data_IF_967486274875
#
_entry.id   IF_967486274875
#
_cell.length_a   1.000
_cell.length_b   1.000
_cell.length_c   1.000
_cell.angle_alpha   90.00
_cell.angle_beta   90.00
_cell.angle_gamma   90.00
#
_symmetry.space_group_name_H-M   'P 1'
#
loop_
_entity.id
_entity.type
_entity.pdbx_description
1 polymer ?
#
# COMPACT_ATOMS: atom_id res chain seq x y z
N UNK A 1 -5.01 -42.62 -45.34
CA UNK A 1 -5.26 -42.67 -43.58
C UNK A 1 -3.87 -43.06 -43.30
N UNK A 2 -3.21 -42.11 -42.30
CA UNK A 2 -2.08 -41.97 -41.73
C UNK A 2 -0.58 -41.23 -42.24
N UNK A 3 -0.35 -39.72 -42.08
CA UNK A 3 0.65 -39.39 -42.20
C UNK A 3 1.36 -38.93 -41.36
N UNK A 4 2.38 -39.49 -40.29
CA UNK A 4 2.74 -39.01 -39.21
C UNK A 4 3.71 -37.74 -39.49
N UNK A 5 3.21 -37.04 -38.54
CA UNK A 5 4.17 -35.66 -38.37
C UNK A 5 4.90 -35.68 -37.24
N UNK A 6 6.04 -35.28 -37.62
CA UNK A 6 7.59 -35.22 -36.83
C UNK A 6 7.08 -33.26 -36.35
N UNK A 7 7.12 -33.46 -34.90
CA UNK A 7 7.36 -32.31 -34.42
C UNK A 7 8.68 -31.93 -33.95
N UNK A 8 9.39 -30.85 -34.60
CA UNK A 8 10.33 -30.15 -34.59
C UNK A 8 10.62 -29.57 -33.54
N UNK A 9 10.96 -29.53 -32.38
CA UNK A 9 11.29 -28.70 -31.45
C UNK A 9 12.36 -28.09 -31.53
N UNK A 10 11.53 -26.29 -32.28
CA UNK A 10 12.81 -25.08 -32.30
C UNK A 10 12.87 -24.80 -31.02
N UNK A 11 13.63 -25.11 -30.07
CA UNK A 11 14.41 -24.27 -29.08
C UNK A 11 14.62 -22.87 -29.69
N UNK A 12 13.41 -21.90 -29.06
CA UNK A 12 13.95 -20.28 -29.13
C UNK A 12 14.16 -20.02 -27.65
N UNK A 13 15.68 -19.87 -27.80
CA UNK A 13 15.96 -19.22 -26.92
C UNK A 13 15.91 -17.89 -26.74
N UNK A 14 14.84 -17.50 -25.48
CA UNK A 14 13.85 -16.23 -25.29
C UNK A 14 15.23 -15.94 -24.10
N UNK A 15 16.40 -15.70 -24.30
CA UNK A 15 17.11 -14.72 -23.69
C UNK A 15 16.18 -13.40 -23.11
N UNK A 16 15.62 -13.57 -21.98
CA UNK A 16 14.67 -12.46 -21.25
C UNK A 16 16.08 -11.65 -20.99
N UNK A 17 16.63 -10.64 -21.31
CA UNK A 17 16.77 -9.51 -20.91
C UNK A 17 15.86 -8.96 -19.78
N UNK A 18 15.84 -9.63 -18.09
CA UNK A 18 15.88 -8.73 -17.20
C UNK A 18 16.07 -7.28 -17.12
N UNK A 19 15.78 -6.29 -17.89
CA UNK A 19 16.09 -4.99 -18.10
C UNK A 19 15.59 -4.52 -16.11
N UNK A 20 15.95 -4.72 -15.37
CA UNK A 20 15.77 -4.15 -14.11
C UNK A 20 17.26 -4.16 -13.69
N UNK A 21 18.03 -3.06 -13.61
CA UNK A 21 19.16 -3.10 -12.41
C UNK A 21 18.92 -2.69 -11.53
N UNK A 22 19.07 -3.93 -10.65
CA UNK A 22 19.90 -3.89 -9.32
C UNK A 22 20.32 -2.41 -8.32
N UNK A 23 18.88 -2.59 -7.42
CA UNK A 23 19.30 -1.68 -6.62
C UNK A 23 17.92 -2.36 -5.64
N UNK A 24 18.21 -2.25 -4.42
CA UNK A 24 16.81 -2.34 -3.54
C UNK A 24 16.67 -0.84 -3.11
N UNK A 25 15.15 -0.28 -2.81
CA UNK A 25 15.77 1.16 -2.16
C UNK A 25 15.88 0.83 -0.44
N UNK A 26 16.12 1.67 0.37
CA UNK A 26 16.90 2.28 1.47
C UNK A 26 15.62 2.59 2.26
N UNK A 27 14.91 2.25 3.37
CA UNK A 27 13.71 2.94 3.81
C UNK A 27 14.45 2.91 5.24
N UNK A 28 14.73 4.26 5.64
CA UNK A 28 14.52 5.09 6.74
C UNK A 28 14.30 5.62 7.92
N UNK A 29 14.61 5.45 9.22
CA UNK A 29 14.26 6.26 10.28
C UNK A 29 15.52 7.50 11.26
N UNK A 30 15.69 8.72 11.08
CA UNK A 30 16.29 9.27 11.49
C UNK A 30 15.61 10.20 12.34
N UNK A 31 16.50 10.64 13.53
CA UNK A 31 16.14 11.34 14.26
C UNK A 31 17.31 12.32 15.24
N UNK A 32 17.35 13.10 15.96
CA UNK A 32 18.28 13.84 16.98
C UNK A 32 17.55 14.45 17.90
N UNK A 33 17.63 13.75 18.81
CA UNK A 33 17.48 14.27 20.41
C UNK A 33 15.67 14.17 20.45
N UNK A 34 15.43 13.10 19.80
CA UNK A 34 14.22 12.41 19.43
C UNK A 34 13.05 13.21 18.63
N UNK A 35 13.44 14.21 18.21
CA UNK A 35 12.57 15.23 16.90
C UNK A 35 13.09 14.07 15.47
N UNK A 36 12.26 14.21 14.60
CA UNK A 36 12.71 13.58 13.67
C UNK A 36 13.62 14.61 12.55
N UNK A 37 14.33 13.87 11.54
CA UNK A 37 15.54 14.63 11.16
C UNK A 37 15.12 13.95 9.73
N UNK A 38 15.67 14.98 8.70
CA UNK A 38 15.52 14.54 7.48
C UNK A 38 16.97 14.34 7.12
N UNK A 39 17.26 13.57 6.42
CA UNK A 39 18.75 12.54 5.93
C UNK A 39 19.37 14.00 5.25
N UNK A 40 18.54 14.82 4.46
CA UNK A 40 19.00 15.89 3.80
C UNK A 40 19.77 16.59 4.80
N UNK A 41 19.49 17.03 5.67
CA UNK A 41 20.28 17.99 6.60
C UNK A 41 21.57 17.40 7.45
N UNK A 42 21.62 16.13 7.14
CA UNK A 42 23.37 15.39 8.09
C UNK A 42 24.27 15.94 7.02
N UNK A 43 24.27 15.63 6.20
CA UNK A 43 25.43 16.57 5.30
C UNK A 43 26.12 17.71 5.76
N UNK A 44 25.53 18.57 5.92
CA UNK A 44 25.58 19.86 6.24
C UNK A 44 25.74 20.17 8.08
N UNK A 45 25.21 19.47 8.69
CA UNK A 45 25.36 18.97 10.14
C UNK A 45 26.86 18.44 10.49
N UNK A 46 27.30 17.36 9.71
CA UNK A 46 28.34 16.82 10.08
C UNK A 46 29.68 17.77 9.31
N UNK A 47 29.24 18.38 8.19
CA UNK A 47 30.78 19.90 7.59
C UNK A 47 30.69 20.77 8.95
N UNK A 48 29.88 20.88 9.57
CA UNK A 48 29.33 22.15 10.73
C UNK A 48 30.25 21.34 11.98
N UNK A 49 30.27 19.89 12.29
CA UNK A 49 30.64 19.46 13.01
C UNK A 49 32.19 19.39 13.30
N UNK A 50 32.54 18.74 12.05
CA UNK A 50 34.47 18.72 11.73
C UNK A 50 34.63 20.56 12.28
N UNK A 51 34.24 21.28 11.03
CA UNK A 51 35.19 22.47 11.31
C UNK A 51 35.31 22.81 12.83
N UNK A 52 34.02 22.30 13.48
CA UNK A 52 34.36 22.71 15.19
C UNK A 52 35.12 21.81 16.04
N UNK A 53 35.75 20.87 15.46
CA UNK A 53 35.84 19.98 15.84
C UNK A 53 38.35 19.79 15.79
N UNK A 54 38.33 21.17 14.99
CA UNK A 54 40.14 21.40 14.74
C UNK A 54 40.82 20.15 13.80
N UNK A 55 40.26 19.43 13.43
CA UNK A 55 40.77 17.98 13.09
C UNK A 55 40.82 16.57 13.71
N UNK A 56 40.13 16.86 14.74
CA UNK A 56 40.21 15.51 15.81
C UNK A 56 39.50 14.37 15.45
N UNK A 57 38.13 15.13 14.38
CA UNK A 57 36.84 13.81 14.17
C UNK A 57 37.71 13.59 12.71
N UNK A 58 37.40 11.74 12.50
CA UNK A 58 37.42 11.62 11.23
C UNK A 58 37.35 12.02 9.63
N UNK A 59 37.78 12.11 8.63
CA UNK A 59 37.72 12.97 7.62
C UNK A 59 36.11 11.92 6.71
N UNK A 60 35.57 12.87 5.92
CA UNK A 60 34.85 11.97 5.07
C UNK A 60 35.32 11.06 4.46
N UNK A 61 34.87 10.09 3.69
CA UNK A 61 35.62 9.00 2.82
C UNK A 61 35.16 9.54 1.45
N UNK A 62 35.07 9.13 0.26
CA UNK A 62 34.98 8.88 -1.22
C UNK A 62 33.40 7.91 -1.55
N UNK A 63 33.26 7.34 -0.40
CA UNK A 63 31.99 6.47 -0.49
C UNK A 63 30.91 7.38 0.64
N UNK A 64 31.70 8.22 1.46
CA UNK A 64 30.52 8.93 2.31
C UNK A 64 30.15 10.37 1.21
N UNK A 65 31.02 10.54 1.08
CA UNK A 65 31.10 11.79 -0.07
C UNK A 65 29.64 11.55 -1.43
N UNK A 66 29.97 10.36 -1.69
CA UNK A 66 28.47 9.78 -2.95
C UNK A 66 27.35 9.78 -2.22
N UNK A 67 27.28 9.37 -0.67
CA UNK A 67 26.20 8.86 0.18
C UNK A 67 25.66 10.93 -0.56
N UNK A 68 26.05 11.30 0.40
CA UNK A 68 25.80 12.85 0.42
C UNK A 68 25.45 13.59 -1.09
N UNK A 69 26.37 13.05 -2.26
CA UNK A 69 26.01 13.74 -3.24
C UNK A 69 24.37 13.21 -3.50
N UNK A 70 24.42 11.87 -2.99
CA UNK A 70 22.79 11.17 -3.74
C UNK A 70 21.93 12.18 -2.97
N UNK A 71 21.61 12.07 -1.48
CA UNK A 71 21.08 13.15 -0.57
C UNK A 71 20.52 14.27 -1.18
N UNK A 72 21.29 15.01 -2.01
CA UNK A 72 21.52 16.35 -2.68
C UNK A 72 20.28 16.06 -3.89
N UNK A 73 20.47 15.32 -4.34
CA UNK A 73 19.83 15.16 -5.68
C UNK A 73 18.30 15.11 -5.76
N UNK A 74 17.56 15.64 -6.35
CA UNK A 74 15.87 15.97 -6.47
C UNK A 74 15.21 14.28 -6.43
N UNK A 75 14.47 13.98 -6.28
CA UNK A 75 13.69 12.49 -6.04
C UNK A 75 14.35 11.65 -5.56
N UNK A 76 15.63 11.90 -5.12
CA UNK A 76 16.18 10.61 -4.38
C UNK A 76 15.90 10.30 -2.88
N UNK A 77 15.26 11.29 -2.49
CA UNK A 77 14.66 10.82 -0.98
C UNK A 77 13.38 11.09 -1.25
N UNK A 78 12.48 10.43 -0.82
CA UNK A 78 11.32 10.35 -0.86
C UNK A 78 10.41 10.39 1.20
N UNK A 79 10.60 12.01 1.41
CA UNK A 79 10.08 12.35 2.48
C UNK A 79 8.42 11.63 2.97
N UNK A 80 8.09 10.53 3.54
CA UNK A 80 7.01 10.13 4.10
C UNK A 80 6.59 10.79 5.42
N UNK A 81 6.40 12.20 5.29
CA UNK A 81 6.42 13.14 6.73
C UNK A 81 5.39 12.61 8.06
N UNK A 82 3.97 11.87 7.47
CA UNK A 82 2.94 11.49 7.78
C UNK A 82 3.45 10.37 8.79
N UNK A 83 4.22 9.61 8.20
CA UNK A 83 5.22 7.90 9.09
C UNK A 83 6.50 8.30 9.69
N UNK A 84 7.11 9.44 9.19
CA UNK A 84 8.23 9.94 9.78
C UNK A 84 9.20 9.23 9.75
N UNK A 85 9.27 8.57 7.79
CA UNK A 85 10.01 7.79 7.24
C UNK A 85 10.66 8.27 6.36
N UNK A 86 11.97 8.22 6.04
CA UNK A 86 12.36 8.18 4.47
C UNK A 86 12.79 7.64 3.63
N UNK A 87 12.40 7.29 2.14
CA UNK A 87 12.87 6.19 1.46
C UNK A 87 14.30 6.56 0.37
N UNK A 88 15.07 6.09 0.42
CA UNK A 88 16.10 6.55 -0.57
C UNK A 88 15.83 5.92 -2.10
N UNK A 89 15.76 6.16 -2.96
CA UNK A 89 15.92 5.58 -4.03
C UNK A 89 16.98 4.41 -4.68
N UNK A 90 16.44 3.36 -5.28
CA UNK A 90 17.45 2.41 -5.57
C UNK A 90 18.31 3.38 -6.54
N UNK A 91 18.42 4.48 -7.23
CA UNK A 91 19.04 4.81 -8.63
C UNK A 91 20.11 5.37 -7.34
N UNK A 92 20.19 5.70 -6.57
CA UNK A 92 21.11 6.16 -5.30
C UNK A 92 22.63 5.53 -5.54
N UNK A 93 22.95 5.73 -6.24
CA UNK A 93 24.92 4.72 -6.63
C UNK A 93 25.05 4.28 -5.39
N UNK A 94 24.75 5.18 -4.19
CA UNK A 94 25.24 4.47 -2.93
C UNK A 94 24.41 3.74 -2.60
N UNK A 95 24.79 2.04 -2.23
CA UNK A 95 23.59 1.47 -1.90
C UNK A 95 23.77 1.13 -0.24
N UNK A 96 23.00 0.14 0.17
CA UNK A 96 22.54 0.39 1.76
C UNK A 96 23.54 0.14 2.47
N UNK A 97 24.33 -0.34 2.18
CA UNK A 97 25.56 -1.02 3.16
C UNK A 97 26.24 0.51 3.39
N UNK A 98 26.62 1.33 2.08
CA UNK A 98 27.42 2.45 2.07
C UNK A 98 26.43 3.91 3.05
N UNK A 99 25.08 3.78 2.80
CA UNK A 99 24.24 4.50 3.99
C UNK A 99 24.55 4.42 4.94
N UNK A 100 24.04 2.81 5.25
CA UNK A 100 24.27 2.29 6.93
C UNK A 100 25.78 2.72 7.65
N UNK A 101 26.67 3.09 6.97
CA UNK A 101 28.40 3.05 7.22
C UNK A 101 27.97 4.55 7.04
N UNK A 102 27.61 5.23 6.61
CA UNK A 102 27.32 6.84 5.98
C UNK A 102 26.78 7.27 7.85
N UNK A 103 25.77 5.94 7.70
CA UNK A 103 24.77 7.47 9.49
C UNK A 103 25.41 6.73 10.25
N UNK A 104 25.53 5.80 10.45
CA UNK A 104 26.90 5.19 11.91
C UNK A 104 27.76 6.37 12.11
N UNK A 105 28.94 6.71 11.13
CA UNK A 105 29.82 7.96 11.33
C UNK A 105 29.04 9.38 12.05
N UNK A 106 28.00 9.41 11.00
CA UNK A 106 26.93 10.89 11.84
C UNK A 106 26.37 10.51 13.06
N UNK A 107 26.04 9.48 13.26
CA UNK A 107 25.47 9.15 14.52
C UNK A 107 26.92 9.66 15.73
N UNK A 108 27.77 8.97 15.73
CA UNK A 108 29.05 9.11 15.84
C UNK A 108 29.34 10.58 16.14
N UNK A 109 29.17 11.56 15.25
CA UNK A 109 29.73 13.36 15.38
C UNK A 109 28.36 13.80 15.76
N UNK A 110 27.06 13.59 15.66
CA UNK A 110 26.24 13.97 15.88
C UNK A 110 25.27 13.18 17.17
N UNK A 111 25.25 12.20 17.25
CA UNK A 111 24.37 11.83 18.27
C UNK A 111 22.98 11.78 18.00
N UNK A 112 23.13 11.13 16.51
CA UNK A 112 21.43 10.91 15.79
C UNK A 112 21.06 9.52 15.94
N UNK A 113 19.83 9.59 16.27
CA UNK A 113 19.47 7.63 16.62
C UNK A 113 18.94 7.57 14.57
N UNK A 114 18.90 6.17 14.40
CA UNK A 114 18.64 5.82 13.15
C UNK A 114 18.07 4.07 13.06
N UNK A 115 17.28 4.19 12.14
CA UNK A 115 16.97 2.78 11.45
C UNK A 115 17.32 2.74 10.04
N UNK A 116 17.70 1.95 9.46
CA UNK A 116 18.22 1.75 7.75
C UNK A 116 17.85 0.48 8.03
N UNK A 117 16.74 -0.16 6.75
CA UNK A 117 16.43 -1.31 6.17
C UNK A 117 16.77 -1.12 4.76
N UNK A 118 16.48 -2.75 4.67
CA UNK A 118 16.30 -2.81 3.08
C UNK A 118 14.94 -3.11 2.57
N UNK A 119 14.65 -2.60 1.38
CA UNK A 119 13.13 -2.50 0.69
C UNK A 119 13.10 -4.30 0.61
N UNK A 120 11.98 -4.47 1.22
CA UNK A 120 11.43 -6.18 1.23
C UNK A 120 10.14 -6.25 0.01
N UNK A 121 10.13 -7.23 -0.63
CA UNK A 121 8.86 -7.56 -1.32
C UNK A 121 7.57 -8.01 -0.48
N UNK A 122 6.56 -7.35 -1.06
CA UNK A 122 5.09 -7.53 -0.66
C UNK A 122 5.02 -8.12 -1.73
N UNK A 123 4.06 -8.94 -1.35
CA UNK A 123 3.10 -10.57 -2.25
C UNK A 123 1.69 -10.67 -2.15
N UNK A 124 1.06 -10.75 -3.42
CA UNK A 124 -0.18 -11.41 -3.15
C UNK A 124 -0.49 -12.75 -3.45
N UNK A 125 -0.48 -14.20 -2.50
CA UNK A 125 -1.16 -14.79 -2.86
C UNK A 125 -2.68 -15.60 -2.83
N UNK A 126 -3.67 -14.82 -3.84
CA UNK A 126 -5.09 -15.27 -3.92
C UNK A 126 -5.39 -16.85 -4.03
N UNK A 127 -5.95 -16.63 -3.08
CA UNK A 127 -6.45 -18.47 -3.45
C UNK A 127 -8.41 -18.18 -3.74
N UNK A 128 -7.66 -18.36 -5.47
CA UNK A 128 -9.76 -17.93 -5.96
C UNK A 128 -9.97 -19.59 -5.41
N UNK A 129 -11.87 -19.58 -5.05
CA UNK A 129 -12.69 -20.60 -5.14
C UNK A 129 -13.57 -20.90 -5.99
N UNK A 130 -13.82 -21.06 -7.42
CA UNK A 130 -14.64 -20.99 -7.86
C UNK A 130 -16.22 -21.51 -7.24
N UNK A 131 -16.94 -20.80 -6.32
CA UNK A 131 -17.76 -21.31 -5.57
C UNK A 131 -18.55 -21.17 -7.43
N UNK A 132 -19.27 -22.11 -7.70
CA UNK A 132 -20.52 -22.15 -8.96
C UNK A 132 -21.92 -21.94 -8.62
N UNK A 133 -21.94 -22.10 -7.41
CA UNK A 133 -23.32 -21.61 -7.04
C UNK A 133 -23.92 -20.74 -7.72
N UNK A 134 -25.54 -21.09 -8.54
CA UNK A 134 -26.48 -19.85 -8.46
C UNK A 134 -26.92 -18.68 -7.86
N UNK A 135 -26.43 -17.51 -7.85
CA UNK A 135 -26.77 -16.59 -7.21
C UNK A 135 -28.20 -16.18 -7.73
N UNK A 136 -29.50 -16.93 -6.75
CA UNK A 136 -30.81 -16.46 -7.12
C UNK A 136 -31.47 -14.95 -7.05
N UNK A 137 -30.66 -14.36 -6.72
CA UNK A 137 -31.37 -12.85 -6.70
C UNK A 137 -31.29 -12.22 -5.20
N UNK A 138 -30.90 -11.23 -5.00
CA UNK A 138 -31.41 -10.25 -3.90
C UNK A 138 -30.56 -10.81 -3.03
N UNK A 139 -30.57 -10.33 -1.48
CA UNK A 139 -30.03 -10.56 0.02
C UNK A 139 -31.59 -10.18 0.72
N UNK A 140 -32.76 -10.73 0.40
CA UNK A 140 -33.50 -10.30 1.87
C UNK A 140 -33.52 -9.89 3.36
N UNK A 141 -32.30 -10.34 3.83
CA UNK A 141 -31.77 -10.26 4.90
C UNK A 141 -31.14 -8.66 4.64
N UNK A 142 -30.68 -8.14 4.22
CA UNK A 142 -29.95 -7.06 4.57
C UNK A 142 -31.27 -6.01 2.79
N UNK A 143 -32.05 -6.72 2.72
CA UNK A 143 -33.21 -5.65 1.67
C UNK A 143 -32.78 -5.26 0.55
N UNK A 144 -31.63 -6.00 -0.32
CA UNK A 144 -30.99 -5.56 -1.61
C UNK A 144 -31.72 -6.41 -2.51
N UNK A 145 -31.51 -5.86 -3.66
CA UNK A 145 -32.12 -6.12 -5.07
C UNK A 145 -31.10 -6.78 -6.08
N UNK A 146 -29.48 -6.31 -5.34
CA UNK A 146 -28.41 -6.58 -6.36
C UNK A 146 -28.26 -8.22 -6.60
N UNK A 147 -28.78 -8.85 -7.79
CA UNK A 147 -28.41 -10.50 -7.90
C UNK A 147 -27.39 -11.08 -7.08
N UNK A 148 -26.34 -11.14 -7.07
CA UNK A 148 -24.86 -11.50 -6.46
C UNK A 148 -24.73 -11.12 -4.91
N UNK A 149 -25.71 -10.38 -4.41
CA UNK A 149 -25.61 -10.23 -3.00
C UNK A 149 -26.45 -12.12 -2.23
N UNK A 150 -27.07 -12.52 -2.98
CA UNK A 150 -27.20 -13.53 -2.60
C UNK A 150 -26.56 -14.51 -2.13
N UNK A 151 -25.33 -14.71 -3.02
CA UNK A 151 -24.32 -15.93 -2.67
C UNK A 151 -23.38 -14.94 -1.42
N UNK A 152 -23.23 -13.76 -0.86
CA UNK A 152 -22.60 -13.02 -0.32
C UNK A 152 -23.00 -13.37 0.95
N UNK A 153 -22.87 -14.94 1.54
CA UNK A 153 -23.61 -15.07 3.16
C UNK A 153 -22.68 -14.33 4.12
N UNK A 154 -21.41 -14.33 3.87
CA UNK A 154 -20.40 -13.25 5.03
C UNK A 154 -21.11 -11.95 5.60
N UNK A 155 -22.31 -11.11 4.49
CA UNK A 155 -22.62 -10.11 5.24
C UNK A 155 -24.08 -10.30 6.06
N UNK A 156 -24.69 -11.81 6.16
CA UNK A 156 -25.59 -11.69 7.06
C UNK A 156 -24.76 -12.64 8.57
N UNK A 157 -23.26 -13.00 8.33
CA UNK A 157 -22.91 -13.67 9.33
C UNK A 157 -21.97 -12.65 10.18
N UNK A 158 -21.66 -11.44 9.46
CA UNK A 158 -21.68 -9.84 10.37
C UNK A 158 -22.95 -9.17 11.02
N UNK A 159 -23.77 -9.88 10.73
CA UNK A 159 -25.07 -9.27 10.68
C UNK A 159 -25.55 -7.61 10.44
N UNK A 160 -25.32 -7.67 8.96
CA UNK A 160 -24.96 -6.28 8.63
C UNK A 160 -25.99 -5.30 8.77
N UNK A 161 -27.30 -5.40 8.46
CA UNK A 161 -28.62 -5.36 8.31
C UNK A 161 -28.77 -4.54 9.46
N UNK A 162 -28.30 -5.87 10.80
CA UNK A 162 -28.94 -4.93 12.14
C UNK A 162 -27.82 -3.90 12.79
N UNK A 163 -26.69 -3.84 12.03
CA UNK A 163 -25.61 -2.98 12.32
C UNK A 163 -26.11 -1.66 11.72
N UNK A 164 -26.82 -1.46 10.41
CA UNK A 164 -27.13 -0.69 9.93
C UNK A 164 -28.21 0.04 10.45
N UNK A 165 -29.37 -0.91 10.94
CA UNK A 165 -30.41 -0.46 11.46
C UNK A 165 -29.65 0.30 13.31
N UNK A 166 -29.12 -0.32 13.74
CA UNK A 166 -28.71 0.54 14.65
C UNK A 166 -28.06 1.55 14.46
N UNK A 167 -27.34 2.40 13.28
CA UNK A 167 -26.63 3.19 13.05
C UNK A 167 -27.83 4.02 12.89
N UNK A 168 -28.74 3.76 11.94
CA UNK A 168 -30.29 5.16 11.65
C UNK A 168 -30.77 5.32 13.04
N UNK A 169 -31.02 4.08 14.07
CA UNK A 169 -31.74 4.54 14.91
C UNK A 169 -31.29 5.29 15.98
N UNK A 170 -30.04 5.21 16.18
CA UNK A 170 -29.25 5.93 16.64
C UNK A 170 -29.08 7.68 16.74
N UNK A 171 -29.85 8.27 15.58
CA UNK A 171 -29.92 9.27 15.30
C UNK A 171 -28.38 10.58 15.16
N UNK A 172 -27.64 9.45 14.85
CA UNK A 172 -26.22 10.12 14.66
C UNK A 172 -25.77 10.90 13.62
N UNK A 173 -25.46 12.29 13.48
CA UNK A 173 -24.59 13.06 12.24
C UNK A 173 -23.45 12.17 11.83
N UNK A 174 -23.90 11.47 11.06
CA UNK A 174 -22.75 10.70 10.10
C UNK A 174 -22.09 11.74 8.84
N UNK A 175 -20.55 11.16 9.10
CA UNK A 175 -19.51 11.86 8.10
C UNK A 175 -19.08 11.34 7.16
N UNK A 176 -18.75 12.01 6.01
CA UNK A 176 -18.14 11.45 4.72
C UNK A 176 -16.82 10.48 5.47
N UNK A 177 -16.58 9.64 4.85
CA UNK A 177 -15.21 9.01 4.78
C UNK A 177 -14.98 8.47 3.84
N UNK A 178 -13.46 8.72 3.75
CA UNK A 178 -12.39 7.83 2.63
C UNK A 178 -12.01 6.56 3.03
N UNK A 179 -11.48 5.62 2.33
CA UNK A 179 -11.53 4.19 2.32
C UNK A 179 -10.34 4.25 1.37
N UNK A 180 -8.68 4.22 1.78
CA UNK A 180 -7.81 3.96 0.97
C UNK A 180 -7.51 2.32 0.72
N UNK A 181 -8.04 1.69 -0.41
CA UNK A 181 -7.89 0.52 -1.12
C UNK A 181 -6.13 0.63 -1.53
N UNK A 182 -5.33 -0.43 -0.76
CA UNK A 182 -3.75 -0.50 -1.09
C UNK A 182 -3.90 -1.52 -1.74
N UNK A 183 -3.46 -1.89 -2.72
CA UNK A 183 -3.77 -3.15 -3.60
C UNK A 183 -3.15 -3.04 -5.26
N UNK A 184 -3.65 -4.10 -5.87
CA UNK A 184 -3.12 -4.26 -7.30
C UNK A 184 -4.05 -2.90 -8.59
N UNK A 185 -4.72 -2.11 -7.59
CA UNK A 185 -5.21 -0.90 -8.24
C UNK A 185 -7.20 -1.35 -8.81
N UNK A 186 -8.63 -1.29 -9.73
CA UNK A 186 -9.53 -1.28 -9.49
C UNK A 186 -9.49 -1.23 -10.58
N UNK A 187 -10.54 -1.42 -11.63
CA UNK A 187 -11.61 -1.73 -12.57
C UNK A 187 -12.27 -0.08 -12.47
N UNK A 188 -11.32 0.46 -13.45
CA UNK A 188 -12.02 2.24 -12.90
C UNK A 188 -13.46 2.70 -13.59
N UNK A 189 -13.74 1.37 -14.51
CA UNK A 189 -15.18 1.69 -15.34
C UNK A 189 -15.99 1.19 -14.57
N UNK A 190 -15.86 -0.01 -13.64
CA UNK A 190 -16.75 -1.18 -13.57
C UNK A 190 -17.88 -0.59 -12.99
N UNK A 191 -19.12 -0.93 -13.72
CA UNK A 191 -20.87 -0.55 -13.11
C UNK A 191 -20.55 -0.20 -11.47
N UNK A 192 -20.54 -0.84 -11.08
CA UNK A 192 -20.90 -1.47 -9.42
C UNK A 192 -19.89 -0.26 -8.74
N UNK A 193 -18.73 -0.06 -9.14
CA UNK A 193 -18.06 0.75 -8.42
C UNK A 193 -17.71 2.52 -9.06
N UNK A 194 -17.82 2.62 -10.23
CA UNK A 194 -17.52 3.85 -10.68
C UNK A 194 -18.22 4.92 -9.92
N UNK A 195 -19.13 4.70 -9.38
CA UNK A 195 -19.40 5.82 -8.43
C UNK A 195 -19.07 5.50 -7.03
N UNK A 196 -18.44 5.01 -6.48
CA UNK A 196 -17.95 4.73 -5.26
C UNK A 196 -16.26 5.41 -4.94
N UNK A 197 -15.74 5.85 -6.00
CA UNK A 197 -14.69 6.12 -5.97
C UNK A 197 -14.51 7.71 -5.62
N UNK A 198 -13.31 7.80 -4.29
CA UNK A 198 -13.40 9.17 -4.13
C UNK A 198 -12.50 10.06 -5.04
N UNK A 199 -12.45 10.96 -5.03
CA UNK A 199 -11.89 12.20 -6.10
C UNK A 199 -10.82 13.04 -5.99
N UNK A 200 -9.40 13.18 -5.95
CA UNK A 200 -8.96 14.50 -5.65
C UNK A 200 -9.50 15.83 -7.03
N UNK A 201 -8.92 16.80 -6.97
CA UNK A 201 -8.99 18.08 -6.81
C UNK A 201 -8.88 18.07 -8.57
N UNK A 202 -8.30 17.49 -9.05
CA UNK A 202 -7.49 17.16 -10.29
C UNK A 202 -8.94 15.79 -10.86
N UNK A 203 -9.42 15.51 -9.98
CA UNK A 203 -11.04 14.35 -11.11
C UNK A 203 -10.03 12.85 -11.00
N UNK A 204 -9.03 13.05 -10.33
CA UNK A 204 -7.94 11.69 -10.18
C UNK A 204 -8.94 10.64 -8.97
N UNK A 205 -8.96 9.06 -9.07
CA UNK A 205 -8.91 8.20 -8.21
C UNK A 205 -8.18 7.92 -7.23
N UNK A 206 -7.20 8.30 -7.46
CA UNK A 206 -5.78 7.76 -6.65
C UNK A 206 -4.96 7.92 -7.24
N UNK A 207 -3.49 6.80 -7.08
CA UNK A 207 -2.33 7.25 -7.62
C UNK A 207 -2.05 5.23 -7.58
N UNK A 208 -0.91 5.24 -8.47
CA UNK A 208 -0.03 4.32 -9.00
C UNK A 208 1.69 4.39 -8.30
N UNK A 209 1.75 3.79 -7.77
CA UNK A 209 2.76 3.89 -6.94
C UNK A 209 4.33 3.62 -7.83
N UNK A 210 4.19 2.49 -9.08
CA UNK A 210 4.74 1.28 -9.48
C UNK A 210 5.45 2.22 -10.81
N UNK A 211 4.33 3.06 -11.32
CA UNK A 211 4.66 3.97 -12.63
C UNK A 211 4.09 5.23 -12.24
N UNK A 212 4.43 6.11 -11.27
CA UNK A 212 4.13 7.49 -10.15
C UNK A 212 3.17 8.10 -11.40
N UNK A 213 2.03 7.63 -11.55
CA UNK A 213 1.20 7.77 -12.31
C UNK A 213 -0.11 7.87 -11.70
N UNK A 214 -1.40 8.65 -12.56
CA UNK A 214 -2.98 8.36 -12.19
C UNK A 214 -3.84 7.40 -12.63
N UNK A 215 -2.78 6.66 -12.74
CA UNK A 215 -3.42 4.94 -13.69
C UNK A 215 -3.57 4.23 -13.11
N UNK A 216 -4.56 3.67 -12.24
CA UNK A 216 -4.71 2.60 -10.99
C UNK A 216 -5.43 1.89 -12.20
N UNK A 217 -5.40 1.37 -12.88
CA UNK A 217 -6.11 0.19 -13.37
C UNK A 217 -5.25 -0.96 -12.88
N UNK A 218 -6.66 -2.01 -12.78
CA UNK A 218 -5.87 -3.41 -12.12
C UNK A 218 -5.73 -4.33 -13.43
N UNK A 219 -4.55 -4.31 -13.10
CA UNK A 219 -3.72 -5.55 -14.58
C UNK A 219 -3.53 -6.90 -13.75
N UNK A 220 -3.40 -7.24 -12.60
CA UNK A 220 -3.13 -8.15 -12.15
C UNK A 220 -3.53 -10.05 -12.70
N UNK A 221 -3.49 -10.61 -12.92
CA UNK A 221 -3.65 -11.55 -13.90
C UNK A 221 -4.26 -12.41 -13.47
N UNK A 222 -4.76 -12.58 -12.19
CA UNK A 222 -5.78 -12.95 -11.25
C UNK A 222 -6.79 -12.66 -10.72
N UNK A 223 -7.71 -12.18 -11.86
CA UNK A 223 -8.81 -11.37 -11.61
C UNK A 223 -9.17 -10.10 -11.09
N UNK A 224 -7.79 -9.18 -10.79
CA UNK A 224 -8.23 -8.04 -10.64
C UNK A 224 -8.83 -8.05 -8.89
N UNK A 225 -7.87 -8.42 -8.21
CA UNK A 225 -7.49 -8.36 -6.65
C UNK A 225 -8.45 -7.11 -6.07
N UNK A 226 -7.44 -6.29 -6.63
CA UNK A 226 -7.60 -4.99 -5.69
C UNK A 226 -9.30 -4.58 -5.88
N UNK A 227 -9.37 -4.81 -7.13
CA UNK A 227 -10.97 -4.80 -7.44
C UNK A 227 -12.10 -5.27 -6.93
N UNK A 228 -11.56 -6.71 -6.71
CA UNK A 228 -12.42 -7.50 -5.63
C UNK A 228 -12.28 -6.97 -4.52
N UNK A 229 -11.27 -6.78 -3.81
CA UNK A 229 -11.00 -6.31 -2.43
C UNK A 229 -12.19 -4.52 -2.10
N UNK A 230 -11.75 -3.91 -3.28
CA UNK A 230 -13.00 -2.56 -3.42
C UNK A 230 -14.51 -3.04 -3.76
N UNK A 231 -15.09 -3.98 -4.62
CA UNK A 231 -16.44 -4.41 -4.85
C UNK A 231 -16.47 -5.14 -2.77
N UNK A 232 -15.97 -5.82 -2.32
CA UNK A 232 -16.30 -6.18 -0.99
C UNK A 232 -16.50 -5.04 -0.13
N UNK A 233 -15.86 -3.93 0.35
CA UNK A 233 -15.81 -3.06 0.40
C UNK A 233 -16.86 -1.98 0.33
N UNK A 234 -17.30 -1.60 -0.72
CA UNK A 234 -17.88 -0.38 -1.44
C UNK A 234 -18.47 -0.70 -2.44
N UNK A 235 -19.03 -2.01 -3.43
CA UNK A 235 -19.77 -1.73 -4.27
C UNK A 235 -21.25 -1.31 -3.95
N UNK A 236 -21.78 -0.69 -5.29
CA UNK A 236 -23.28 0.19 -5.10
C UNK A 236 -24.56 -0.91 -4.08
N UNK A 237 -24.69 -0.24 -4.11
CA UNK A 237 -26.21 -1.54 -3.30
C UNK A 237 -27.24 -0.94 -3.64
N UNK A 238 -28.33 -1.98 -4.34
CA UNK A 238 -29.73 -1.64 -4.62
C UNK A 238 -30.09 -1.24 -5.85
N UNK A 239 -28.45 -1.16 -7.30
CA UNK A 239 -28.63 -0.98 -8.57
C UNK A 239 -29.05 -2.23 -9.17
N UNK A 240 -29.63 -3.23 -8.89
CA UNK A 240 -29.99 -4.46 -9.79
C UNK A 240 -28.48 -5.13 -10.17
N UNK A 241 -27.59 -4.95 -10.18
CA UNK A 241 -25.96 -5.60 -10.87
C UNK A 241 -25.38 -5.82 -9.82
N UNK A 242 -24.38 -6.73 -9.68
CA UNK A 242 -22.95 -7.30 -9.20
C UNK A 242 -23.61 -7.76 -8.10
N UNK A 243 -22.92 -7.03 -6.83
CA UNK A 243 -22.90 -7.35 -4.97
C UNK A 243 -23.59 -6.21 -4.55
N UNK A 244 -23.55 -6.46 -3.37
CA UNK A 244 -23.56 -5.20 -2.12
C UNK A 244 -22.40 -5.03 -1.50
N UNK A 245 -21.62 -3.90 -1.11
CA UNK A 245 -20.91 -3.73 -0.42
C UNK A 245 -21.18 -3.58 0.99
N UNK A 246 -20.41 -3.66 1.86
CA UNK A 246 -20.22 -3.56 3.28
C UNK A 246 -20.48 -2.34 3.68
N UNK A 247 -19.91 -1.18 3.22
CA UNK A 247 -20.45 0.07 3.32
C UNK A 247 -21.68 0.58 2.13
N UNK A 248 -22.30 2.12 2.66
CA UNK A 248 -23.21 2.53 1.83
C UNK A 248 -24.29 1.70 1.12
N UNK A 249 -24.59 0.59 2.16
CA UNK A 249 -25.91 -0.12 1.97
C UNK A 249 -27.08 1.37 2.07
N UNK A 250 -27.99 1.10 1.55
CA UNK A 250 -29.29 2.31 1.57
C UNK A 250 -29.18 3.05 1.09
N UNK A 251 -28.30 3.41 0.46
CA UNK A 251 -28.07 4.77 -0.76
C UNK A 251 -27.83 6.27 0.04
N UNK A 252 -28.05 6.11 1.87
CA UNK A 252 -28.45 7.12 2.90
C UNK A 252 -26.87 7.93 2.98
N UNK A 253 -26.47 9.08 2.69
CA UNK A 253 -25.60 10.18 3.05
C UNK A 253 -25.46 9.90 4.80
N UNK A 254 -24.03 9.96 4.90
CA UNK A 254 -22.70 10.37 4.14
C UNK A 254 -22.28 9.15 3.49
N UNK A 255 -21.26 9.14 2.73
CA UNK A 255 -20.92 8.03 1.75
C UNK A 255 -19.18 7.78 2.02
N UNK A 256 -18.74 6.32 1.97
CA UNK A 256 -17.80 5.27 2.31
C UNK A 256 -17.01 6.35 0.71
N UNK A 257 -15.73 7.01 0.57
CA UNK A 257 -15.38 7.04 -0.84
C UNK A 257 -14.17 6.49 -1.16
N UNK A 258 -13.90 5.21 -2.14
CA UNK A 258 -12.38 4.51 -2.32
C UNK A 258 -11.44 5.00 -2.77
N UNK A 259 -10.31 5.63 -2.37
CA UNK A 259 -9.32 5.67 -2.23
C UNK A 259 -8.07 4.58 -3.19
N UNK A 260 -8.27 4.50 -4.67
CA UNK A 260 -7.53 3.25 -5.40
C UNK A 260 -6.00 3.81 -4.74
N UNK A 261 -5.08 2.94 -4.52
CA UNK A 261 -3.76 3.03 -4.42
C UNK A 261 -2.94 1.73 -4.90
N UNK A 262 -2.71 1.64 -6.13
CA UNK A 262 -1.98 0.84 -6.91
C UNK A 262 -0.50 0.60 -6.49
N UNK A 263 -0.25 -0.19 -6.01
CA UNK A 263 1.10 -0.43 -5.67
C UNK A 263 1.73 -2.02 -5.71
N UNK A 264 0.87 -2.77 -5.95
CA UNK A 264 0.87 -4.22 -6.47
C UNK A 264 1.07 -4.37 -8.32
N UNK A 265 1.56 -5.05 -8.74
CA UNK A 265 1.84 -4.93 -10.14
C UNK A 265 1.05 -6.03 -10.62
N UNK A 266 1.10 -6.44 -12.29
CA UNK A 266 0.64 -8.17 -12.77
C UNK A 266 0.56 -8.80 -12.04
N UNK A 267 1.75 -9.44 -11.34
CA UNK A 267 2.41 -10.41 -11.58
C UNK A 267 2.20 -10.85 -9.47
N UNK A 268 1.56 -9.82 -9.00
CA UNK A 268 1.18 -9.74 -7.73
C UNK A 268 1.87 -9.59 -6.91
N UNK A 269 3.34 -8.60 -7.14
CA UNK A 269 4.62 -8.14 -6.23
C UNK A 269 4.48 -6.28 -6.10
N UNK A 270 5.02 -6.35 -5.44
CA UNK A 270 5.19 -4.76 -5.05
C UNK A 270 6.22 -4.64 -4.06
N UNK A 271 6.98 -3.25 -3.79
CA UNK A 271 7.67 -3.41 -2.55
C UNK A 271 7.06 -3.02 -1.29
N UNK A 272 7.90 -2.83 -0.11
CA UNK A 272 7.15 -2.21 1.20
C UNK A 272 7.80 -0.67 1.16
N UNK A 273 8.20 -0.12 0.31
CA UNK A 273 8.58 1.27 0.40
C UNK A 273 7.28 2.11 -0.86
N UNK A 274 6.89 1.20 -1.35
CA UNK A 274 5.94 1.84 -2.49
C UNK A 274 4.43 1.91 -1.37
N UNK A 275 4.26 0.41 -0.78
CA UNK A 275 3.34 0.25 0.29
C UNK A 275 3.25 1.55 1.40
N UNK A 276 4.27 1.94 1.49
CA UNK A 276 4.33 3.11 2.68
C UNK A 276 4.16 4.25 2.18
N UNK A 277 4.86 4.26 0.97
CA UNK A 277 4.14 5.87 0.16
C UNK A 277 2.77 5.47 -0.47
N UNK A 278 2.23 4.77 -0.70
CA UNK A 278 0.56 4.53 -0.19
C UNK A 278 -0.23 5.18 1.33
N UNK A 279 0.06 4.26 1.63
CA UNK A 279 -0.21 5.09 3.50
C UNK A 279 -0.15 6.28 3.40
N UNK A 280 1.26 6.90 2.99
CA UNK A 280 1.49 8.49 3.72
C UNK A 280 0.31 8.88 2.66
N UNK A 281 0.16 9.10 1.46
CA UNK A 281 -0.59 9.31 -0.01
C UNK A 281 -1.52 9.32 1.12
N UNK A 282 -2.59 8.50 1.28
CA UNK A 282 -4.02 8.38 2.13
C UNK A 282 -4.02 9.72 3.06
N UNK A 283 -3.05 9.89 4.40
CA UNK A 283 -3.46 9.97 4.70
C UNK A 283 -3.35 11.47 4.77
N UNK A 284 -2.76 12.07 4.14
CA UNK A 284 -2.04 13.37 3.63
C UNK A 284 -3.47 13.99 2.63
N UNK A 285 -4.05 12.93 1.76
CA UNK A 285 -5.55 12.92 1.37
C UNK A 285 -7.05 12.66 1.90
N UNK A 286 -6.75 12.48 3.15
CA UNK A 286 -7.92 12.39 4.26
C UNK A 286 -8.14 11.24 4.26
N UNK A 287 -7.92 10.07 3.94
CA UNK A 287 -8.29 8.84 4.40
C UNK A 287 -8.17 8.86 5.67
N UNK A 288 -9.47 8.50 6.57
CA UNK A 288 -9.59 7.99 7.61
C UNK A 288 -9.33 6.36 7.86
N UNK A 289 -9.07 5.22 6.93
CA UNK A 289 -9.34 3.93 7.07
C UNK A 289 -8.35 3.95 5.72
N UNK A 290 -7.73 2.65 5.65
CA UNK A 290 -7.26 1.98 4.96
C UNK A 290 -7.02 0.23 5.09
N UNK A 291 -7.06 -0.52 3.72
CA UNK A 291 -7.27 -2.02 3.63
C UNK A 291 -6.10 -2.47 3.19
N UNK A 292 -5.63 -2.89 3.64
CA UNK A 292 -4.02 -3.96 3.14
C UNK A 292 -3.97 -5.35 2.91
N UNK A 293 -4.59 -5.98 1.65
CA UNK A 293 -4.71 -7.16 1.44
C UNK A 293 -3.36 -8.19 1.20
N UNK A 294 -2.73 -8.21 1.57
CA UNK A 294 -1.21 -8.32 0.86
C UNK A 294 -0.15 -9.08 2.01
N UNK A 295 0.76 -9.67 1.92
CA UNK A 295 1.92 -9.90 2.73
C UNK A 295 3.27 -9.62 2.59
N UNK A 296 3.91 -9.50 3.10
CA UNK A 296 5.55 -9.40 3.36
C UNK A 296 5.90 -10.70 4.30
N UNK A 297 7.13 -10.99 4.02
CA UNK A 297 8.40 -11.99 4.77
C UNK A 297 8.95 -11.65 5.27
N UNK A 298 9.33 -10.44 5.50
CA UNK A 298 10.56 -9.64 6.53
C UNK A 298 9.39 -9.01 7.93
N UNK A 299 10.11 -8.97 9.16
CA UNK A 299 9.68 -7.61 10.23
C UNK A 299 10.93 -6.95 9.69
N UNK A 300 9.87 -5.67 9.79
CA UNK A 300 10.61 -4.51 9.67
C UNK A 300 10.05 -3.19 10.84
N UNK A 301 10.62 -3.01 11.76
CA UNK A 301 10.76 -1.86 12.56
C UNK A 301 10.41 -0.68 11.92
N UNK A 302 10.88 -0.08 10.85
CA UNK A 302 10.60 1.08 10.13
C UNK A 302 8.62 0.82 9.71
N UNK A 303 8.17 -0.40 8.98
CA UNK A 303 7.08 -0.59 9.26
C UNK A 303 6.06 -0.22 10.29
N UNK A 304 6.79 -0.90 11.48
CA UNK A 304 6.24 -0.74 12.93
C UNK A 304 5.88 0.48 13.55
N UNK A 305 7.21 1.35 13.12
CA UNK A 305 6.95 2.85 13.38
C UNK A 305 5.72 3.72 12.59
N UNK A 306 5.52 3.13 11.23
CA UNK A 306 5.26 3.76 9.88
C UNK A 306 3.72 3.63 10.49
N UNK A 307 3.50 2.25 10.59
CA UNK A 307 1.53 2.03 11.08
C UNK A 307 1.73 2.76 13.17
N UNK A 308 2.50 3.09 13.64
CA UNK A 308 2.17 3.44 15.05
C UNK A 308 1.87 5.04 14.66
N UNK A 309 2.70 5.75 13.68
CA UNK A 309 2.25 7.02 13.43
C UNK A 309 1.41 7.64 12.46
N UNK A 310 0.81 6.73 11.60
CA UNK A 310 -0.49 6.96 10.87
C UNK A 310 -1.48 6.17 11.92
N UNK A 311 -1.83 5.41 12.93
CA UNK A 311 -2.56 5.68 14.11
C UNK A 311 -2.31 6.74 15.18
N UNK A 312 -1.33 7.68 15.07
CA UNK A 312 -1.38 8.62 16.50
C UNK A 312 -1.60 10.02 15.05
N UNK A 313 -1.76 10.06 14.11
CA UNK A 313 -2.60 10.77 13.32
C UNK A 313 -3.54 10.52 13.09
N UNK A 314 -4.46 9.41 13.63
CA UNK A 314 -6.01 9.27 13.74
C UNK A 314 -6.22 8.24 12.45
N UNK A 315 -5.65 7.90 11.49
CA UNK A 315 -5.82 6.61 10.26
C UNK A 315 -5.70 5.11 11.10
N UNK A 316 -7.12 4.49 10.68
CA UNK A 316 -6.57 3.01 10.76
C UNK A 316 -6.79 2.16 9.72
N UNK A 317 -5.90 1.13 9.87
CA UNK A 317 -5.18 0.17 8.91
C UNK A 317 -5.33 -1.34 9.08
N UNK A 318 -6.33 -1.31 8.31
CA UNK A 318 -6.96 -3.39 8.32
C UNK A 318 -5.71 -3.72 7.29
N UNK A 319 -5.84 -5.22 8.09
CA UNK A 319 -4.51 -5.69 7.39
C UNK A 319 -5.46 -7.52 7.22
N UNK A 320 -5.52 -8.21 6.11
CA UNK A 320 -5.76 -9.63 6.09
C UNK A 320 -4.50 -10.22 6.70
N UNK A 321 -4.81 -11.51 7.42
CA UNK A 321 -4.08 -11.99 8.22
C UNK A 321 -4.40 -13.52 8.19
N UNK A 322 -3.08 -14.49 8.02
CA UNK A 322 -3.43 -15.79 7.76
C UNK A 322 -2.59 -16.52 8.52
N UNK A 323 -2.69 -17.41 9.86
CA UNK A 323 -1.72 -18.31 10.40
C UNK A 323 -1.04 -19.08 9.30
N UNK A 324 0.48 -18.86 9.29
CA UNK A 324 1.24 -19.89 8.79
C UNK A 324 1.50 -19.59 7.18
N UNK A 325 2.35 -18.04 7.06
CA UNK A 325 3.46 -18.02 6.17
C UNK A 325 2.74 -17.70 4.60
N UNK A 326 1.30 -18.62 4.47
CA UNK A 326 0.51 -17.92 3.15
C UNK A 326 -0.46 -17.36 3.11
N UNK A 327 -0.98 -16.34 2.86
CA UNK A 327 -2.17 -15.36 2.77
C UNK A 327 -2.55 -15.78 1.60
N UNK A 328 -4.19 -15.50 1.81
CA UNK A 328 -5.36 -16.01 1.32
C UNK A 328 -6.63 -15.16 1.29
N UNK A 329 -7.14 -14.64 0.46
CA UNK A 329 -8.73 -13.99 0.38
C UNK A 329 -8.49 -12.54 1.12
N UNK A 330 -9.21 -11.42 0.79
CA UNK A 330 -9.83 -10.52 1.84
C UNK A 330 -10.37 -10.70 3.09
N UNK A 331 -9.59 -11.64 4.19
CA UNK A 331 -10.40 -11.39 4.80
C UNK A 331 -10.34 -10.79 6.30
N UNK A 332 -11.49 -10.35 7.19
CA UNK A 332 -10.95 -10.31 8.11
C UNK A 332 -10.08 -9.05 9.03
N UNK A 333 -11.13 -7.85 9.49
CA UNK A 333 -10.16 -6.99 10.12
C UNK A 333 -9.26 -7.40 11.57
N UNK A 334 -8.08 -7.12 11.33
CA UNK A 334 -7.35 -7.19 12.85
C UNK A 334 -7.15 -5.77 13.07
N UNK A 335 -7.80 -5.35 13.97
CA UNK A 335 -7.35 -3.73 14.40
C UNK A 335 -6.28 -4.04 15.67
N UNK A 336 -5.13 -3.29 15.21
CA UNK A 336 -4.63 -2.89 16.41
C UNK A 336 -4.82 -2.39 17.67
N UNK A 337 -5.82 -2.86 17.80
CA UNK A 337 -6.22 -1.64 19.22
C UNK A 337 -5.05 -2.12 20.55
N UNK A 338 -4.51 -1.50 21.18
CA UNK A 338 -3.87 -2.04 22.42
C UNK A 338 -3.98 -2.95 23.10
#
# INVERSE_FOLDING_TARGET
MSKRSTLFWTLFGITISFGVSTGSRTLLKISHRGVPLDIRHVPRMMAQALAASDGTVQSLSQDDLDCERCFAQDEMVYDLKALGVQIIDSSCPAGQNRILNYLRKANHMLSIDFDCELDSTVSLHPTFTTDRTPCTGGNPALGTNDPGSSCQRNLQVINLGAAFQAVRSAGRTRKDVVLAISDSGADMTHPDLVNQFWRDHSNNIGYNFLLNSTNVTDDFTDEGHGTHCAGIAAAETDNCIGIAGVVNIDGSAPKVKLMILKFINATGYGSQSDSLRALDFAIKNGAAFSSHSYGWFNESDIMKTAYKNAAAAGHLAFFGWKRGGQFGKCAGVSVLLR
#
